data_IF_533012304261
#
_entry.id   IF_533012304261
#
_cell.length_a   1.000
_cell.length_b   1.000
_cell.length_c   1.000
_cell.angle_alpha   90.00
_cell.angle_beta   90.00
_cell.angle_gamma   90.00
#
_symmetry.space_group_name_H-M   'P 1'
#
loop_
_entity.id
_entity.type
_entity.pdbx_description
1 polymer ?
#
# COMPACT_ATOMS: atom_id res chain seq x y z
N UNK A 1 0.53 -8.75 -31.56
CA UNK A 1 -0.23 -7.55 -31.77
C UNK A 1 0.10 -6.68 -30.60
N UNK A 2 0.53 -5.36 -31.38
CA UNK A 2 1.13 -4.39 -30.09
C UNK A 2 -0.04 -3.53 -30.19
N UNK A 3 -0.34 -2.86 -28.95
CA UNK A 3 -1.32 -1.74 -28.66
C UNK A 3 -0.54 -0.53 -28.83
N UNK A 4 -0.56 0.73 -29.52
CA UNK A 4 0.03 1.79 -29.34
C UNK A 4 -0.14 2.60 -28.34
N UNK A 5 0.73 3.26 -27.78
CA UNK A 5 0.69 4.49 -26.47
C UNK A 5 -0.52 5.78 -27.10
N UNK A 6 -0.85 5.72 -27.83
CA UNK A 6 -1.57 6.61 -27.85
C UNK A 6 -3.13 6.43 -27.70
N UNK A 7 -3.31 5.31 -28.10
CA UNK A 7 -4.24 4.36 -27.68
C UNK A 7 -4.55 3.93 -26.42
N UNK A 8 -3.53 3.33 -25.76
CA UNK A 8 -3.45 2.73 -24.37
C UNK A 8 -3.37 4.11 -23.34
N UNK A 9 -2.93 5.08 -23.49
CA UNK A 9 -2.77 5.92 -22.23
C UNK A 9 -4.23 6.84 -22.22
N UNK A 10 -4.90 6.98 -23.41
CA UNK A 10 -6.61 7.06 -23.00
C UNK A 10 -6.79 6.23 -22.29
N UNK A 11 -6.77 4.82 -22.77
CA UNK A 11 -7.39 3.35 -22.30
C UNK A 11 -7.42 3.61 -20.84
N UNK A 12 -6.14 3.78 -20.40
CA UNK A 12 -6.04 3.63 -18.51
C UNK A 12 -6.21 4.59 -18.33
N UNK A 13 -6.16 5.61 -18.32
CA UNK A 13 -6.73 7.16 -17.67
C UNK A 13 -8.52 6.92 -18.12
N UNK A 14 -9.17 6.38 -18.73
CA UNK A 14 -10.55 6.24 -18.51
C UNK A 14 -10.77 4.76 -17.51
N UNK A 15 -9.50 3.54 -17.67
CA UNK A 15 -9.85 2.53 -16.74
C UNK A 15 -9.71 3.40 -15.22
N UNK A 16 -9.00 4.05 -15.22
CA UNK A 16 -8.57 4.78 -13.65
C UNK A 16 -9.17 5.65 -13.31
N UNK A 17 -10.63 6.41 -14.02
CA UNK A 17 -11.51 7.36 -13.94
C UNK A 17 -12.77 6.56 -13.13
N UNK A 18 -12.82 5.36 -13.68
CA UNK A 18 -14.02 4.01 -13.46
C UNK A 18 -13.22 3.49 -11.83
N UNK A 19 -12.10 3.73 -11.38
CA UNK A 19 -11.75 3.04 -10.46
C UNK A 19 -12.41 3.28 -8.91
N UNK A 20 -12.93 2.11 -8.25
CA UNK A 20 -13.24 3.52 -6.60
C UNK A 20 -11.94 3.84 -6.18
N UNK A 21 -12.68 4.77 -4.92
CA UNK A 21 -11.46 4.99 -4.33
C UNK A 21 -11.08 3.92 -3.37
N UNK A 22 -11.74 3.30 -2.82
CA UNK A 22 -11.04 1.75 -2.45
C UNK A 22 -10.02 1.01 -2.76
N UNK A 23 -9.87 0.88 -4.53
CA UNK A 23 -8.93 0.25 -5.46
C UNK A 23 -10.10 -1.10 -5.45
N UNK A 24 -10.70 -0.85 -5.35
CA UNK A 24 -11.68 -1.97 -5.52
C UNK A 24 -11.31 -3.21 -4.51
N UNK A 25 -10.87 -2.33 -3.27
CA UNK A 25 -10.64 -3.81 -2.50
C UNK A 25 -11.79 -4.53 -1.70
N UNK A 26 -11.54 -5.73 -2.25
CA UNK A 26 -13.10 -6.63 -1.12
C UNK A 26 -12.31 -6.95 0.58
N UNK A 27 -12.98 -6.38 0.92
CA UNK A 27 -12.63 -6.20 2.23
C UNK A 27 -13.44 -7.76 3.53
N UNK A 28 -15.14 -7.72 2.35
CA UNK A 28 -15.80 -8.82 3.14
C UNK A 28 -15.14 -9.65 3.55
N UNK A 29 -14.17 -10.71 3.31
CA UNK A 29 -13.25 -11.86 4.20
C UNK A 29 -12.52 -10.94 5.25
N UNK A 30 -11.96 -9.68 5.09
CA UNK A 30 -11.18 -9.44 6.14
C UNK A 30 -12.19 -8.97 7.20
N UNK A 31 -13.15 -8.25 7.09
CA UNK A 31 -14.51 -7.37 7.78
C UNK A 31 -14.75 -9.10 8.64
N UNK A 32 -15.04 -10.61 8.12
CA UNK A 32 -15.18 -11.64 8.43
C UNK A 32 -14.55 -11.69 9.84
N UNK A 33 -13.56 -11.56 9.78
CA UNK A 33 -12.29 -12.09 10.82
C UNK A 33 -12.39 -11.26 12.08
N UNK A 34 -12.56 -12.43 13.34
CA UNK A 34 -11.91 -11.85 14.47
C UNK A 34 -11.13 -10.91 14.82
N UNK A 35 -10.33 -9.96 15.63
CA UNK A 35 -10.09 -8.75 16.12
C UNK A 35 -8.64 -9.55 15.98
N UNK A 36 -8.46 -10.81 17.00
CA UNK A 36 -7.39 -11.70 16.83
C UNK A 36 -6.81 -12.45 15.85
N UNK A 37 -7.89 -13.11 14.81
CA UNK A 37 -7.53 -13.30 13.53
C UNK A 37 -6.66 -12.31 12.90
N UNK A 38 -7.07 -10.79 12.88
CA UNK A 38 -6.60 -10.27 11.85
C UNK A 38 -5.09 -9.77 12.51
N UNK A 39 -4.67 -9.91 13.97
CA UNK A 39 -3.61 -9.53 14.48
C UNK A 39 -2.82 -10.38 13.85
N UNK A 40 -2.64 -11.52 13.08
CA UNK A 40 -1.95 -12.39 12.74
C UNK A 40 -1.95 -12.09 11.09
N UNK A 41 -2.78 -11.01 10.52
CA UNK A 41 -2.91 -10.76 9.56
C UNK A 41 -1.17 -9.57 9.82
N UNK A 42 -0.36 -9.52 8.18
CA UNK A 42 0.37 -8.71 7.84
C UNK A 42 0.62 -7.55 6.51
N UNK A 43 -0.03 -6.71 6.78
CA UNK A 43 -0.10 -5.81 6.01
C UNK A 43 1.48 -5.61 5.15
N UNK A 44 1.75 -5.02 4.08
CA UNK A 44 2.79 -4.53 3.91
C UNK A 44 2.88 -2.92 3.12
N UNK A 45 3.96 -2.00 3.71
CA UNK A 45 3.67 -0.81 2.97
C UNK A 45 5.05 -0.71 2.29
N UNK A 46 4.16 -0.53 0.92
CA UNK A 46 5.38 -0.48 -0.02
C UNK A 46 5.72 0.88 -0.61
N UNK A 47 6.62 1.27 -1.24
CA UNK A 47 7.04 2.44 -1.82
C UNK A 47 7.70 2.56 -3.49
N UNK A 48 7.19 2.93 -4.49
CA UNK A 48 7.95 3.15 -5.53
C UNK A 48 7.54 4.78 -6.29
N UNK A 49 8.49 4.88 -7.17
CA UNK A 49 8.78 6.81 -7.43
C UNK A 49 8.90 6.45 -8.37
N UNK A 50 8.29 7.95 -9.40
CA UNK A 50 8.43 8.01 -10.71
C UNK A 50 8.18 9.41 -10.55
N UNK A 51 8.71 9.70 -12.16
CA UNK A 51 8.91 11.42 -12.44
C UNK A 51 7.45 11.78 -13.13
N UNK A 52 6.95 12.85 -12.72
CA UNK A 52 5.42 13.18 -13.50
C UNK A 52 5.65 14.54 -14.36
N UNK A 53 5.69 13.88 -15.59
CA UNK A 53 5.82 15.54 -16.55
C UNK A 53 7.39 15.35 -16.70
N UNK A 54 7.88 16.18 -15.76
CA UNK A 54 9.65 16.68 -15.74
C UNK A 54 10.50 16.13 -14.61
N UNK A 55 11.79 15.89 -14.84
CA UNK A 55 12.54 15.20 -13.85
C UNK A 55 12.57 16.11 -12.36
N UNK A 56 12.07 16.86 -12.55
CA UNK A 56 12.38 17.74 -11.10
C UNK A 56 11.44 17.43 -10.00
N UNK A 57 9.71 17.32 -10.89
CA UNK A 57 8.52 16.52 -10.35
C UNK A 57 8.63 14.92 -9.95
N UNK A 58 9.63 14.73 -9.04
CA UNK A 58 9.88 12.90 -8.49
C UNK A 58 8.20 12.80 -7.34
N UNK A 59 7.33 12.03 -7.70
CA UNK A 59 6.41 11.26 -6.81
C UNK A 59 6.87 10.19 -6.47
N UNK A 60 6.21 10.04 -5.19
CA UNK A 60 5.80 9.20 -5.15
C UNK A 60 5.08 8.16 -4.46
N UNK A 61 4.74 6.65 -4.71
CA UNK A 61 3.43 6.30 -4.69
C UNK A 61 3.85 5.24 -3.43
N UNK A 62 2.95 5.45 -2.73
CA UNK A 62 2.77 4.53 -1.75
C UNK A 62 1.55 3.51 -1.70
N UNK A 63 1.62 2.58 -1.16
CA UNK A 63 0.44 0.91 -0.93
C UNK A 63 0.86 0.33 -0.07
N UNK A 64 -0.40 0.33 0.31
CA UNK A 64 -0.78 -0.96 1.53
C UNK A 64 -1.02 -2.24 0.87
N UNK A 65 -0.51 -3.21 0.86
CA UNK A 65 -0.71 -4.10 0.02
C UNK A 65 -1.56 -5.25 1.15
N UNK A 66 -2.09 -6.43 1.21
CA UNK A 66 -2.62 -7.33 1.87
C UNK A 66 -1.95 -8.73 0.75
N UNK A 67 -0.94 -9.28 1.88
CA UNK A 67 -0.31 -10.49 1.32
C UNK A 67 -1.74 -11.54 1.39
N UNK A 68 -2.42 -11.96 1.90
CA UNK A 68 -3.84 -12.60 2.65
C UNK A 68 -4.74 -12.64 1.67
N UNK A 69 -5.58 -11.47 1.26
CA UNK A 69 -6.13 -11.16 -0.06
C UNK A 69 -5.65 -10.42 -1.94
N UNK A 70 -3.88 -10.58 -1.66
CA UNK A 70 -3.61 -10.39 -2.90
C UNK A 70 -4.48 -8.77 -3.04
N UNK A 71 -4.32 -7.83 -2.43
CA UNK A 71 -5.28 -6.73 -2.82
C UNK A 71 -4.15 -5.80 -2.44
N UNK A 72 -4.30 -4.17 -2.91
CA UNK A 72 -3.82 -3.02 -2.59
C UNK A 72 -5.22 -2.57 -1.96
N UNK A 73 -5.06 -2.16 -0.28
CA UNK A 73 -6.23 -2.12 0.80
C UNK A 73 -6.26 -0.31 0.73
N UNK A 74 -4.78 0.76 0.24
CA UNK A 74 -4.89 1.49 0.09
C UNK A 74 -3.60 2.06 -0.84
N UNK A 75 -3.81 3.43 -1.44
CA UNK A 75 -2.90 4.42 -2.26
C UNK A 75 -2.59 5.37 -1.46
N UNK A 76 -1.82 6.12 -2.04
CA UNK A 76 -1.19 7.35 -2.09
C UNK A 76 -0.54 8.14 -2.36
N UNK A 77 -0.22 9.14 -3.26
CA UNK A 77 0.91 9.73 -4.15
C UNK A 77 0.63 10.76 -4.27
N UNK A 78 2.32 10.81 -3.29
CA UNK A 78 2.95 12.42 -2.36
C UNK A 78 4.37 12.07 -2.76
N UNK A 79 4.92 12.74 -1.26
CA UNK A 79 6.53 12.81 -1.25
C UNK A 79 6.96 11.93 -0.48
N UNK A 80 8.12 12.09 0.23
CA UNK A 80 8.42 10.24 0.87
C UNK A 80 8.63 11.43 1.92
N UNK A 81 7.61 11.32 2.60
CA UNK A 81 7.46 11.92 4.57
C UNK A 81 6.81 11.18 5.28
N UNK A 82 7.04 11.60 6.27
CA UNK A 82 5.58 11.21 7.75
C UNK A 82 4.46 10.94 7.27
N UNK A 83 4.38 13.05 6.52
CA UNK A 83 3.30 12.87 6.66
C UNK A 83 2.23 12.08 5.65
N UNK A 84 3.01 11.54 4.47
CA UNK A 84 2.57 10.91 3.06
C UNK A 84 2.07 9.24 3.80
N UNK A 85 3.00 9.27 4.84
CA UNK A 85 2.82 7.77 5.26
C UNK A 85 1.42 7.27 6.06
N UNK A 86 1.21 9.04 7.19
CA UNK A 86 -0.06 9.40 7.61
C UNK A 86 -1.20 9.08 7.24
N UNK A 87 -1.11 9.83 5.79
CA UNK A 87 -2.07 10.14 4.77
C UNK A 87 -2.72 8.61 4.45
N UNK A 88 -1.89 7.45 3.74
CA UNK A 88 -2.03 6.44 3.60
C UNK A 88 -2.52 5.69 4.47
N UNK A 89 -2.02 5.53 5.58
CA UNK A 89 -2.84 5.09 6.69
C UNK A 89 -4.28 5.93 7.20
N UNK A 90 -4.79 6.95 7.39
CA UNK A 90 -5.93 7.23 7.26
C UNK A 90 -6.92 6.64 6.34
N UNK A 91 -6.40 6.72 4.74
CA UNK A 91 -7.21 5.68 3.66
C UNK A 91 -7.34 4.23 3.99
N UNK A 92 -6.13 3.63 5.18
CA UNK A 92 -7.10 2.65 5.27
C UNK A 92 -8.23 2.15 6.49
N UNK A 93 -9.14 1.17 6.73
CA UNK A 93 -9.94 1.14 7.65
C UNK A 93 -9.68 0.64 9.11
N UNK A 94 -10.15 1.74 9.71
CA UNK A 94 -9.68 1.92 10.85
C UNK A 94 -9.64 0.61 11.93
N UNK A 95 -10.69 -0.56 11.82
CA UNK A 95 -10.14 -1.64 12.15
C UNK A 95 -8.96 -2.31 11.59
N UNK A 96 -9.10 -2.36 10.20
CA UNK A 96 -7.31 -3.21 9.96
C UNK A 96 -6.15 -2.37 10.75
N UNK A 97 -6.21 -1.10 10.43
CA UNK A 97 -5.41 0.02 11.28
C UNK A 97 -4.61 -0.64 12.44
N UNK A 98 -5.93 -0.74 13.08
CA UNK A 98 -5.61 -1.19 15.04
C UNK A 98 -5.22 -2.67 15.07
N UNK A 99 -5.63 -3.14 14.17
CA UNK A 99 -5.85 -4.62 14.68
C UNK A 99 -4.79 -5.55 13.51
N UNK A 100 -3.96 -5.22 12.32
CA UNK A 100 -3.31 -5.98 11.98
C UNK A 100 -1.77 -5.53 12.18
N UNK A 101 -0.91 -6.41 11.37
CA UNK A 101 0.28 -6.26 11.43
C UNK A 101 0.80 -5.41 10.40
N UNK A 102 1.96 -4.23 10.35
CA UNK A 102 3.18 -3.61 9.54
C UNK A 102 4.02 -4.16 9.20
N UNK A 103 4.30 -4.34 7.98
CA UNK A 103 5.62 -4.80 7.05
C UNK A 103 6.50 -3.65 6.30
N UNK A 104 7.44 -3.44 6.51
CA UNK A 104 7.95 -2.09 5.53
C UNK A 104 9.23 -2.97 5.59
N UNK A 105 10.13 -2.76 4.49
CA UNK A 105 11.62 -2.97 4.54
C UNK A 105 12.45 -1.73 4.29
N UNK A 106 11.68 -0.65 4.76
CA UNK A 106 12.50 0.42 4.85
C UNK A 106 12.40 1.49 6.10
N UNK A 107 11.90 1.23 6.72
CA UNK A 107 10.71 1.90 8.05
C UNK A 107 11.61 2.60 9.31
N UNK A 108 13.19 1.96 9.03
CA UNK A 108 13.88 2.04 10.32
C UNK A 108 13.97 3.52 10.51
N UNK A 109 13.30 4.61 9.71
CA UNK A 109 13.23 6.30 10.06
C UNK A 109 11.80 6.78 10.69
N UNK A 110 10.93 5.81 10.24
CA UNK A 110 9.64 5.86 10.61
C UNK A 110 8.99 5.18 12.18
N UNK A 111 10.12 4.38 12.90
CA UNK A 111 9.19 3.45 13.81
C UNK A 111 8.57 4.47 14.53
N UNK A 112 8.25 5.57 14.72
CA UNK A 112 7.75 6.36 15.91
C UNK A 112 6.32 6.52 15.72
N UNK A 113 5.80 5.87 15.03
CA UNK A 113 4.04 6.50 14.08
C UNK A 113 3.58 4.58 14.40
N UNK A 114 3.82 3.11 14.17
CA UNK A 114 3.56 1.95 14.59
C UNK A 114 3.49 1.68 16.45
N UNK A 115 2.87 1.40 16.50
CA UNK A 115 2.76 0.71 18.31
C UNK A 115 4.00 -0.60 17.99
N UNK A 116 4.83 -0.08 19.29
CA UNK A 116 6.31 -0.37 19.28
C UNK A 116 5.90 -2.13 20.29
N UNK A 117 6.07 -3.05 19.17
CA UNK A 117 6.79 -4.34 19.54
C UNK A 117 5.59 -5.68 18.71
N UNK A 118 6.43 -6.80 18.62
CA UNK A 118 7.84 -7.07 18.53
C UNK A 118 8.35 -7.18 17.07
N UNK A 119 8.92 -6.56 16.62
CA UNK A 119 9.75 -6.81 15.02
C UNK A 119 10.51 -8.07 15.19
N UNK A 120 10.05 -9.01 13.89
CA UNK A 120 10.58 -9.88 13.24
C UNK A 120 11.84 -9.82 12.02
N UNK A 121 12.91 -9.94 11.73
CA UNK A 121 13.66 -9.44 10.95
C UNK A 121 13.38 -10.25 9.68
N UNK A 122 12.65 -9.74 8.68
CA UNK A 122 12.86 -10.31 6.89
C UNK A 122 14.20 -10.63 6.48
N UNK A 123 14.93 -11.48 6.54
CA UNK A 123 15.81 -11.75 5.57
C UNK A 123 15.91 -13.53 6.34
N UNK A 124 15.07 -14.04 5.57
CA UNK A 124 14.86 -15.61 6.07
C UNK A 124 14.75 -16.40 4.98
N UNK A 125 14.00 -15.78 3.70
CA UNK A 125 13.07 -16.33 2.67
C UNK A 125 13.71 -16.36 1.02
N UNK A 126 15.07 -15.60 1.25
CA UNK A 126 15.95 -16.04 -0.25
C UNK A 126 16.28 -17.47 -0.21
N UNK A 127 15.25 -18.76 -0.83
CA UNK A 127 16.10 -19.55 -0.99
C UNK A 127 17.15 -19.14 -2.84
N UNK A 128 18.15 -19.25 -2.34
CA UNK A 128 19.04 -19.52 -4.01
C UNK A 128 18.75 -20.57 -4.89
#
# INVERSE_FOLDING_TARGET
>A
MGVSLSWLLPYAVDVWAETPEDLGANNEWLNSLSDEQLQSIKLQIDEMWSFVDFKKNKKWIWVVYCPATKQALAMHIGRRSKNDLEAILQNLPDRLRRNCKFATDHFESYYQLIPKDPHQPGKAYTTT
#
